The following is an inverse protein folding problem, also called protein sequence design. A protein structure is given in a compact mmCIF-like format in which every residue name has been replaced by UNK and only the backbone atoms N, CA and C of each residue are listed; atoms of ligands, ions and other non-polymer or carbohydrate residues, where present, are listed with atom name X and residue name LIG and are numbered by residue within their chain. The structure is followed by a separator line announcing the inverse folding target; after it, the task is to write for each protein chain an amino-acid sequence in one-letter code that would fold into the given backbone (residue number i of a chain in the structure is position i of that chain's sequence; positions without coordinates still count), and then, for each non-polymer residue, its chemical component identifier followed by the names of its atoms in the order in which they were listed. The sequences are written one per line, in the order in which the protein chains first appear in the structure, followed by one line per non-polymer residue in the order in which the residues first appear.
data_IF_387998549292
#
_entry.id   IF_387998549292
#
_cell.length_a   1.000
_cell.length_b   1.000
_cell.length_c   1.000
_cell.angle_alpha   90.00
_cell.angle_beta   90.00
_cell.angle_gamma   90.00
#
_symmetry.space_group_name_H-M   'P 1'
#
loop_
_entity.id
_entity.type
_entity.pdbx_description
1 polymer ?
#
# COMPACT_ATOMS: atom_id res chain seq x y z
N UNK A 1 -15.03 25.84 -12.30
CA UNK A 1 -13.51 27.24 -12.23
C UNK A 1 -13.36 27.52 -13.50
N UNK A 2 -12.92 29.09 -13.85
CA UNK A 2 -12.42 29.57 -14.87
C UNK A 2 -11.04 28.40 -15.18
N UNK A 3 -10.84 28.58 -16.32
CA UNK A 3 -9.48 28.28 -17.17
C UNK A 3 -7.73 28.84 -16.26
N UNK A 4 -8.15 30.32 -16.07
CA UNK A 4 -7.24 30.53 -14.82
C UNK A 4 -6.63 30.35 -13.37
N UNK A 5 -7.87 29.20 -12.91
CA UNK A 5 -7.28 28.67 -12.18
C UNK A 5 -7.26 27.04 -11.67
N UNK A 6 -7.08 26.30 -13.14
CA UNK A 6 -6.30 25.23 -13.34
C UNK A 6 -4.99 25.01 -13.24
N UNK A 7 -5.01 24.13 -12.49
CA UNK A 7 -3.30 23.74 -12.01
C UNK A 7 -3.26 22.37 -12.66
N UNK A 8 -1.58 22.17 -12.64
CA UNK A 8 -1.01 20.91 -13.48
C UNK A 8 -0.53 19.67 -11.87
N UNK A 9 -1.04 19.36 -11.63
CA UNK A 9 -0.48 18.20 -10.41
C UNK A 9 0.28 16.78 -10.91
N UNK A 10 1.06 16.69 -10.32
CA UNK A 10 1.79 15.01 -11.34
C UNK A 10 1.83 14.44 -9.86
N UNK A 11 1.57 13.44 -10.10
CA UNK A 11 1.58 12.18 -9.00
C UNK A 11 2.79 11.58 -9.46
N UNK A 12 3.53 10.71 -8.35
CA UNK A 12 4.57 9.81 -8.44
C UNK A 12 4.24 8.88 -7.64
N UNK A 13 3.63 7.51 -7.50
CA UNK A 13 3.48 6.53 -6.27
C UNK A 13 4.73 5.89 -6.70
N UNK A 14 5.05 5.01 -5.94
CA UNK A 14 6.16 3.86 -5.83
C UNK A 14 6.17 3.02 -7.06
N UNK A 15 7.04 3.27 -8.34
CA UNK A 15 7.27 2.66 -9.70
C UNK A 15 7.20 1.25 -9.50
N UNK A 16 6.42 0.49 -10.26
CA UNK A 16 5.26 -0.65 -10.25
C UNK A 16 4.64 -1.82 -8.66
N UNK A 17 4.09 -0.51 -8.39
CA UNK A 17 3.56 -0.54 -7.23
C UNK A 17 2.28 -0.60 -7.61
N UNK A 18 0.77 -1.82 -7.58
CA UNK A 18 -0.05 -0.78 -7.47
C UNK A 18 -1.04 -0.72 -6.45
N UNK A 19 -0.27 -0.89 -5.19
CA UNK A 19 -0.93 -0.44 -3.81
C UNK A 19 -1.00 1.34 -3.69
N UNK A 20 0.26 1.89 -3.62
CA UNK A 20 0.33 3.30 -3.90
C UNK A 20 -0.39 4.06 -5.21
N UNK A 21 0.21 3.68 -6.32
CA UNK A 21 -0.81 4.04 -7.66
C UNK A 21 -2.37 3.91 -7.33
N UNK A 22 -3.01 3.13 -7.23
CA UNK A 22 -4.64 3.03 -6.35
C UNK A 22 -4.84 3.90 -5.47
N UNK A 23 -4.17 4.72 -4.43
CA UNK A 23 -4.20 5.37 -3.66
C UNK A 23 -4.26 6.66 -4.22
N UNK A 24 -3.49 7.32 -5.33
CA UNK A 24 -2.84 8.51 -5.86
C UNK A 24 -4.26 8.62 -6.84
N UNK A 25 -4.66 7.22 -7.61
CA UNK A 25 -5.26 7.43 -8.58
C UNK A 25 -6.84 8.25 -8.08
N UNK A 26 -7.12 7.16 -6.83
CA UNK A 26 -8.60 8.22 -6.13
C UNK A 26 -8.95 9.46 -5.70
N UNK A 27 -7.31 9.92 -5.58
CA UNK A 27 -7.52 11.18 -5.18
C UNK A 27 -7.11 12.25 -6.19
N UNK A 28 -6.51 11.71 -7.17
CA UNK A 28 -6.39 12.58 -8.88
C UNK A 28 -7.80 12.73 -9.54
N UNK A 29 -8.63 11.56 -9.21
CA UNK A 29 -9.67 11.64 -10.10
C UNK A 29 -11.00 12.94 -9.31
N UNK A 30 -10.91 12.91 -8.20
CA UNK A 30 -11.47 14.31 -7.50
C UNK A 30 -11.09 15.66 -8.16
N UNK A 31 -9.54 15.70 -8.56
CA UNK A 31 -8.80 16.77 -8.89
C UNK A 31 -8.77 17.20 -10.38
N UNK A 32 -8.98 16.21 -11.12
CA UNK A 32 -9.14 16.06 -12.27
C UNK A 32 -10.75 16.57 -13.16
N UNK A 33 -11.58 15.69 -11.83
CA UNK A 33 -13.05 16.21 -11.80
C UNK A 33 -13.82 17.58 -11.71
N UNK A 34 -12.59 18.21 -10.76
CA UNK A 34 -12.60 19.72 -10.33
C UNK A 34 -11.78 20.78 -11.96
N UNK A 35 -11.15 20.02 -12.89
CA UNK A 35 -10.79 20.48 -14.10
C UNK A 35 -8.91 20.66 -13.89
N UNK A 36 -8.48 20.20 -13.20
CA UNK A 36 -6.85 19.75 -12.97
C UNK A 36 -6.09 19.23 -13.85
N UNK A 37 -5.43 20.07 -14.43
CA UNK A 37 -4.30 18.66 -15.00
C UNK A 37 -3.81 17.64 -14.38
N UNK A 38 -3.81 16.20 -14.28
CA UNK A 38 -3.17 15.08 -13.98
C UNK A 38 -2.28 14.52 -14.62
N UNK A 39 -0.90 14.21 -14.01
CA UNK A 39 0.26 13.76 -14.94
C UNK A 39 0.40 12.26 -13.82
N UNK A 40 0.70 11.27 -13.85
CA UNK A 40 1.14 10.18 -13.55
C UNK A 40 2.79 10.12 -14.19
N UNK A 41 4.06 10.17 -13.40
CA UNK A 41 5.03 10.02 -13.74
C UNK A 41 5.13 8.22 -13.28
N UNK A 42 4.97 7.28 -14.04
CA UNK A 42 4.96 5.49 -14.10
C UNK A 42 6.36 4.87 -14.43
N UNK A 43 6.50 3.44 -13.59
CA UNK A 43 7.33 2.84 -14.65
C UNK A 43 6.47 2.64 -16.06
N UNK A 44 7.25 1.89 -16.87
CA UNK A 44 6.90 1.33 -18.24
C UNK A 44 6.15 0.43 -17.90
N UNK A 45 6.21 -0.81 -16.72
CA UNK A 45 5.50 -1.56 -17.30
C UNK A 45 4.20 -1.35 -16.30
N UNK A 46 3.42 0.09 -16.46
CA UNK A 46 1.91 0.82 -16.20
C UNK A 46 1.69 1.66 -17.57
N UNK A 47 2.75 1.33 -18.91
CA UNK A 47 2.41 1.83 -20.26
C UNK A 47 0.63 1.46 -20.25
N UNK A 48 0.06 2.88 -20.46
CA UNK A 48 -1.40 2.92 -21.08
C UNK A 48 -2.29 2.12 -19.87
N UNK A 49 -1.96 2.15 -17.88
CA UNK A 49 -2.81 1.76 -17.36
C UNK A 49 -3.40 3.13 -16.94
N UNK A 50 -3.08 4.00 -16.65
CA UNK A 50 -3.33 5.25 -16.45
C UNK A 50 -3.97 6.19 -17.44
N UNK A 51 -3.58 6.01 -18.97
CA UNK A 51 -3.97 6.42 -20.04
C UNK A 51 -5.93 6.13 -20.15
N UNK A 52 -6.26 4.99 -19.89
CA UNK A 52 -7.53 4.29 -19.78
C UNK A 52 -8.24 4.95 -19.12
N UNK A 53 -7.57 5.45 -18.08
CA UNK A 53 -8.12 6.02 -16.87
C UNK A 53 -8.50 7.73 -17.43
N UNK A 54 -7.60 8.19 -17.89
CA UNK A 54 -8.28 8.99 -18.44
C UNK A 54 -7.27 10.16 -17.99
N UNK A 55 -5.87 9.71 -17.52
CA UNK A 55 -4.74 10.42 -17.30
C UNK A 55 -3.36 10.72 -17.93
N UNK A 56 -2.67 11.73 -18.34
CA UNK A 56 -1.45 11.95 -18.37
C UNK A 56 -0.55 11.03 -17.96
N UNK A 57 0.32 10.06 -18.74
CA UNK A 57 1.19 9.17 -18.23
C UNK A 57 2.47 9.59 -19.17
N UNK A 58 3.55 9.78 -17.73
CA UNK A 58 5.05 10.13 -18.22
C UNK A 58 6.13 8.68 -17.72
N UNK A 59 6.61 7.93 -18.76
CA UNK A 59 7.02 6.58 -18.75
C UNK A 59 8.72 7.00 -17.90
N UNK A 60 8.98 6.13 -16.93
CA UNK A 60 10.52 6.18 -16.69
C UNK A 60 10.86 4.59 -16.58
N UNK A 61 12.01 4.38 -16.28
CA UNK A 61 12.78 3.23 -15.91
C UNK A 61 13.17 3.54 -14.29
N UNK A 62 13.20 2.03 -13.37
CA UNK A 62 14.19 2.07 -12.50
C UNK A 62 15.32 1.61 -12.45
N UNK A 63 15.52 0.26 -13.68
CA UNK A 63 16.90 0.02 -13.97
C UNK A 63 17.43 0.15 -15.95
N UNK A 64 18.27 0.05 -16.23
CA UNK A 64 18.60 -0.31 -17.74
C UNK A 64 17.49 -1.43 -18.19
N UNK A 65 17.13 -1.36 -19.39
CA UNK A 65 16.70 -2.66 -19.72
C UNK A 65 17.90 -3.64 -19.62
N UNK A 66 17.13 -4.83 -19.24
CA UNK A 66 18.05 -6.26 -19.46
C UNK A 66 18.21 -6.39 -21.10
N UNK A 67 19.70 -6.90 -21.59
CA UNK A 67 19.34 -7.29 -22.64
C UNK A 67 19.35 -8.74 -23.35
N UNK A 68 18.85 -9.28 -22.38
CA UNK A 68 18.04 -10.33 -23.03
C UNK A 68 16.89 -10.74 -22.07
N UNK A 69 16.51 -9.87 -21.61
CA UNK A 69 15.09 -10.57 -20.81
C UNK A 69 14.32 -10.94 -21.95
N UNK A 70 13.62 -11.99 -20.80
CA UNK A 70 12.74 -12.51 -21.77
C UNK A 70 11.10 -12.06 -22.37
N UNK A 71 10.55 -11.18 -22.99
CA UNK A 71 9.55 -10.63 -22.72
C UNK A 71 8.29 -11.06 -22.55
N UNK A 72 8.26 -12.07 -22.25
CA UNK A 72 6.71 -12.68 -21.75
C UNK A 72 6.86 -13.08 -20.19
N UNK A 73 8.24 -13.10 -19.67
CA UNK A 73 8.98 -13.44 -18.32
C UNK A 73 8.03 -12.30 -17.65
N UNK A 74 6.68 -12.62 -16.42
CA UNK A 74 6.37 -11.53 -15.33
C UNK A 74 7.57 -11.45 -14.16
N UNK A 75 8.66 -10.14 -14.35
CA UNK A 75 9.10 -10.08 -13.13
C UNK A 75 9.08 -10.33 -11.78
N UNK A 76 7.74 -10.21 -11.76
CA UNK A 76 7.43 -10.32 -10.29
C UNK A 76 7.01 -11.57 -9.96
N UNK A 77 6.58 -12.62 -11.08
CA UNK A 77 6.32 -13.80 -10.47
C UNK A 77 8.04 -14.50 -10.39
N UNK A 78 8.96 -14.06 -11.24
CA UNK A 78 10.37 -14.46 -10.93
C UNK A 78 10.60 -14.06 -8.90
N UNK A 79 10.22 -12.86 -9.05
CA UNK A 79 10.63 -12.84 -7.72
C UNK A 79 9.98 -12.93 -6.07
N UNK A 80 8.56 -13.39 -6.66
CA UNK A 80 7.97 -14.62 -5.43
C UNK A 80 8.50 -15.66 -5.73
N UNK A 81 8.32 -16.34 -6.82
CA UNK A 81 9.37 -17.90 -6.80
C UNK A 81 10.60 -17.91 -6.33
N UNK A 82 11.34 -16.64 -6.29
CA UNK A 82 12.73 -16.83 -5.42
C UNK A 82 12.72 -16.13 -4.09
N UNK A 83 11.75 -15.41 -3.66
CA UNK A 83 11.74 -14.95 -2.29
C UNK A 83 10.60 -15.67 -1.64
N UNK A 84 9.71 -16.26 -1.83
CA UNK A 84 8.56 -16.53 -0.87
C UNK A 84 9.13 -17.86 -0.34
N UNK A 85 10.12 -18.65 -0.02
CA UNK A 85 10.85 -19.75 0.87
C UNK A 85 10.70 -18.75 2.26
N UNK A 86 11.40 -17.30 1.89
CA UNK A 86 12.16 -16.30 2.80
C UNK A 86 10.82 -15.36 3.73
N UNK A 87 9.66 -15.32 3.25
CA UNK A 87 8.51 -14.95 3.77
C UNK A 87 8.34 -16.02 4.90
N UNK A 88 8.54 -17.04 5.08
CA UNK A 88 8.32 -17.97 6.13
C UNK A 88 9.14 -17.66 7.45
N UNK A 89 10.04 -16.74 7.43
CA UNK A 89 11.30 -16.67 8.31
C UNK A 89 10.69 -15.66 9.13
N UNK A 90 11.42 -15.60 10.32
CA UNK A 90 11.28 -14.23 11.32
C UNK A 90 11.21 -12.89 10.55
N UNK A 91 10.68 -12.13 10.65
CA UNK A 91 10.96 -10.68 10.24
C UNK A 91 12.25 -10.16 10.42
N UNK A 92 13.10 -10.58 11.52
CA UNK A 92 14.16 -9.75 11.69
C UNK A 92 15.15 -10.56 11.11
N UNK A 93 15.26 -11.78 10.30
CA UNK A 93 15.85 -12.76 9.24
C UNK A 93 15.46 -12.07 7.92
N UNK A 94 14.21 -11.59 7.65
CA UNK A 94 13.66 -11.00 6.55
C UNK A 94 14.44 -9.96 6.18
N UNK A 95 15.31 -8.76 7.28
CA UNK A 95 15.90 -7.76 6.73
C UNK A 95 16.84 -8.07 6.11
N UNK A 96 17.90 -9.20 6.02
CA UNK A 96 18.94 -9.26 4.69
C UNK A 96 18.15 -10.12 3.80
N UNK A 97 17.42 -10.69 3.85
CA UNK A 97 16.66 -11.77 2.61
C UNK A 97 15.87 -11.60 1.87
N UNK A 98 14.84 -10.34 2.62
CA UNK A 98 14.05 -9.12 1.89
C UNK A 98 14.11 -8.25 1.60
N UNK A 99 13.90 -7.23 3.00
CA UNK A 99 14.36 -5.85 2.93
C UNK A 99 15.50 -5.61 2.72
N UNK A 100 16.23 -5.76 2.68
CA UNK A 100 17.87 -5.07 2.04
C UNK A 100 17.39 -5.19 0.71
N UNK A 101 17.57 -6.48 -0.09
CA UNK A 101 17.41 -6.62 -1.42
C UNK A 101 16.59 -5.27 -1.97
N UNK A 102 15.41 -5.33 -1.35
CA UNK A 102 14.48 -4.29 -1.60
C UNK A 102 14.69 -2.58 -1.67
N UNK A 103 15.31 -2.30 -0.76
CA UNK A 103 15.95 -1.08 -0.85
C UNK A 103 16.96 -0.96 -1.58
N UNK A 104 18.47 -1.95 -1.35
CA UNK A 104 18.99 -1.97 -2.68
C UNK A 104 18.84 -1.32 -4.11
N UNK A 105 17.38 -1.77 -4.11
CA UNK A 105 16.74 -1.92 -5.84
C UNK A 105 16.01 -0.52 -6.13
N UNK A 106 15.80 0.05 -4.80
CA UNK A 106 14.92 1.35 -4.74
C UNK A 106 15.75 2.49 -5.06
N UNK A 107 17.32 2.31 -3.81
CA UNK A 107 18.50 3.49 -3.99
C UNK A 107 18.68 3.40 -5.35
N UNK A 108 18.93 2.23 -5.96
CA UNK A 108 19.91 1.90 -7.23
C UNK A 108 18.69 3.23 -8.27
N UNK A 109 17.29 2.55 -8.20
CA UNK A 109 16.66 3.42 -9.48
C UNK A 109 16.22 4.76 -8.72
N UNK A 110 16.60 5.00 -7.87
CA UNK A 110 16.41 6.72 -7.74
C UNK A 110 17.67 7.51 -8.17
N UNK A 111 18.55 6.87 -7.93
CA UNK A 111 20.04 7.43 -9.05
C UNK A 111 19.72 7.45 -10.14
N UNK A 112 19.60 5.59 -10.81
CA UNK A 112 19.19 6.03 -11.93
C UNK A 112 18.52 6.76 -12.74
N UNK A 113 17.01 7.04 -12.14
CA UNK A 113 15.86 7.65 -12.99
C UNK A 113 15.90 9.33 -12.75
N UNK A 114 17.06 9.36 -11.58
CA UNK A 114 16.95 10.88 -10.98
C UNK A 114 17.19 12.20 -12.68
N UNK A 115 18.07 11.97 -13.82
CA UNK A 115 18.13 12.45 -14.85
C UNK A 115 16.44 12.52 -15.42
N UNK A 116 16.26 11.60 -16.03
CA UNK A 116 15.28 11.36 -16.58
C UNK A 116 14.11 11.86 -15.75
N UNK A 117 13.90 11.64 -14.48
CA UNK A 117 12.48 13.25 -13.22
C UNK A 117 12.51 13.94 -13.50
N UNK A 118 14.08 14.65 -13.37
CA UNK A 118 14.24 15.99 -14.08
C UNK A 118 13.88 16.48 -15.63
N UNK A 119 14.12 15.82 -16.10
CA UNK A 119 13.79 15.81 -17.58
C UNK A 119 12.04 16.37 -17.56
N UNK A 120 11.36 15.37 -16.84
CA UNK A 120 9.80 15.13 -16.87
C UNK A 120 9.84 16.61 -16.14
N UNK A 121 9.93 16.96 -14.69
CA UNK A 121 9.95 18.03 -14.41
C UNK A 121 9.42 19.23 -15.51
N UNK A 122 10.61 19.83 -16.15
CA UNK A 122 10.89 20.64 -16.85
C UNK A 122 9.85 20.13 -18.03
N UNK A 123 9.71 19.79 -18.76
CA UNK A 123 8.44 19.62 -19.64
C UNK A 123 6.94 19.39 -19.21
N UNK A 124 6.80 18.74 -17.89
CA UNK A 124 5.39 18.88 -17.58
C UNK A 124 5.46 20.32 -16.72
N UNK A 125 6.11 20.95 -16.31
CA UNK A 125 6.01 22.15 -15.07
C UNK A 125 4.68 22.06 -14.15
N UNK A 126 5.21 21.02 -13.26
CA UNK A 126 3.63 20.83 -12.46
C UNK A 126 3.79 21.94 -11.51
N UNK A 127 2.46 22.28 -10.99
CA UNK A 127 2.18 23.23 -10.02
C UNK A 127 2.27 22.68 -8.04
N UNK A 128 2.19 21.22 -8.47
CA UNK A 128 2.78 20.41 -7.35
C UNK A 128 3.02 19.18 -7.42
N UNK A 129 4.07 18.27 -7.19
CA UNK A 129 4.39 17.03 -7.22
C UNK A 129 3.40 16.25 -5.87
N UNK A 130 2.92 15.08 -6.03
CA UNK A 130 2.60 14.33 -4.74
C UNK A 130 3.26 12.96 -5.02
N UNK A 131 4.26 12.70 -4.07
CA UNK A 131 4.91 10.97 -3.72
C UNK A 131 4.36 10.53 -3.35
N UNK A 132 4.13 9.50 -3.69
CA UNK A 132 4.01 8.19 -2.08
C UNK A 132 4.47 6.81 -2.67
N UNK A 133 5.82 7.24 -2.48
CA UNK A 133 7.68 6.52 -2.30
C UNK A 133 8.11 6.51 -1.11
N UNK A 134 8.61 5.12 -0.74
CA UNK A 134 8.80 5.24 0.44
C UNK A 134 10.51 5.47 0.25
N UNK A 135 11.15 5.57 -0.58
CA UNK A 135 12.07 6.32 -0.94
C UNK A 135 12.09 7.73 -1.46
N UNK A 136 13.33 8.79 -0.72
CA UNK A 136 13.08 9.76 -1.08
C UNK A 136 14.02 10.48 -1.87
N UNK A 137 13.02 10.10 -3.35
CA UNK A 137 13.82 11.09 -4.53
C UNK A 137 14.33 12.44 -4.76
N UNK A 138 15.54 12.63 -5.01
CA UNK A 138 16.49 14.10 -4.69
C UNK A 138 15.38 14.79 -5.86
N UNK A 139 14.97 14.49 -7.08
CA UNK A 139 14.80 14.58 -8.22
C UNK A 139 13.21 15.56 -7.88
N UNK A 140 12.20 14.79 -6.96
CA UNK A 140 11.23 15.38 -6.59
C UNK A 140 11.36 17.13 -5.91
N UNK A 141 11.99 16.74 -5.04
CA UNK A 141 12.83 17.81 -4.08
C UNK A 141 12.86 19.21 -4.79
N UNK A 142 13.66 18.69 -6.12
CA UNK A 142 14.07 19.35 -7.27
C UNK A 142 13.74 20.46 -8.33
N UNK A 143 11.85 19.59 -8.16
CA UNK A 143 10.63 20.00 -9.07
C UNK A 143 10.92 21.20 -9.18
N UNK A 144 11.21 22.15 -8.51
CA UNK A 144 10.90 23.76 -8.40
C UNK A 144 9.46 24.09 -7.70
N UNK A 145 8.84 23.47 -7.74
CA UNK A 145 7.26 23.51 -7.15
C UNK A 145 7.32 22.82 -6.15
N UNK A 146 6.29 23.15 -4.72
CA UNK A 146 6.03 22.46 -3.95
C UNK A 146 5.84 21.05 -4.00
N UNK A 147 6.00 20.15 -2.77
CA UNK A 147 6.18 18.57 -3.06
C UNK A 147 5.16 18.31 -1.81
N UNK A 148 4.62 16.93 -1.92
CA UNK A 148 3.61 16.61 -1.50
C UNK A 148 3.87 14.62 -0.81
N UNK A 149 4.40 14.25 0.32
CA UNK A 149 5.14 13.37 0.90
C UNK A 149 3.75 12.47 0.85
N UNK A 150 3.03 11.71 0.60
CA UNK A 150 1.83 10.76 0.93
C UNK A 150 2.43 9.24 1.33
N UNK A 151 1.88 8.96 2.86
CA UNK A 151 2.59 7.95 3.09
C UNK A 151 1.13 6.92 2.52
N UNK A 152 1.53 5.91 1.81
CA UNK A 152 0.32 4.46 1.66
C UNK A 152 0.70 3.72 2.61
N UNK A 153 1.41 3.33 3.08
CA UNK A 153 2.26 2.49 3.82
C UNK A 153 1.87 2.29 5.29
N UNK A 154 2.29 1.49 6.51
CA UNK A 154 1.72 1.80 7.77
C UNK A 154 2.59 2.25 8.27
N UNK A 155 1.81 3.42 9.21
CA UNK A 155 2.40 4.61 9.85
C UNK A 155 3.40 4.47 10.85
N UNK A 156 4.24 3.14 11.03
CA UNK A 156 5.81 3.04 11.83
C UNK A 156 6.52 3.47 10.86
N UNK A 157 6.15 3.46 9.70
CA UNK A 157 7.43 4.27 8.61
C UNK A 157 7.81 5.77 9.27
N UNK A 158 6.98 6.29 9.95
CA UNK A 158 6.88 7.59 10.29
C UNK A 158 7.39 7.21 11.83
N UNK A 159 8.96 7.06 12.35
CA UNK A 159 9.32 6.36 13.79
C UNK A 159 8.75 7.14 14.40
N UNK A 160 8.93 6.56 15.93
CA UNK A 160 9.08 6.86 17.19
C UNK A 160 9.69 6.07 18.24
N UNK A 161 10.35 6.34 19.37
CA UNK A 161 10.47 5.31 20.18
C UNK A 161 10.13 4.70 20.82
N UNK A 162 8.54 5.54 21.25
CA UNK A 162 7.28 4.75 21.86
C UNK A 162 7.13 3.45 21.25
N UNK A 163 7.04 3.50 19.87
CA UNK A 163 6.04 2.63 18.71
C UNK A 163 7.32 1.31 18.14
N UNK A 164 6.72 0.22 17.65
CA UNK A 164 7.78 -0.92 17.43
C UNK A 164 8.38 -0.44 16.02
N UNK A 165 9.58 -1.07 15.65
CA UNK A 165 10.08 -0.80 15.17
C UNK A 165 9.28 -0.88 13.42
N UNK A 166 9.55 0.15 12.26
CA UNK A 166 8.91 -0.29 11.35
C UNK A 166 9.33 -1.81 10.85
N UNK A 167 7.91 -2.35 10.01
CA UNK A 167 8.51 -3.68 9.30
C UNK A 167 8.72 -4.99 10.06
N UNK A 168 8.60 -4.34 11.53
CA UNK A 168 8.96 -5.79 12.32
C UNK A 168 7.84 -6.74 12.87
N UNK A 169 6.40 -5.79 12.43
CA UNK A 169 5.01 -6.42 13.22
C UNK A 169 5.36 -6.74 14.91
N UNK A 170 6.24 -6.52 15.29
CA UNK A 170 5.69 -6.84 16.80
C UNK A 170 5.30 -5.90 17.44
N UNK A 171 4.86 -6.81 18.98
CA UNK A 171 3.78 -6.05 19.21
C UNK A 171 4.06 -4.54 20.29
N UNK A 172 3.57 -3.37 20.59
CA UNK A 172 3.29 -2.84 20.62
C UNK A 172 3.69 -2.50 22.85
N UNK A 173 3.17 -3.56 23.18
CA UNK A 173 3.33 -3.88 24.63
C UNK A 173 4.39 -4.55 24.94
N UNK A 174 4.95 -5.23 24.52
CA UNK A 174 6.28 -5.98 24.51
C UNK A 174 7.27 -5.50 23.46
N UNK A 175 8.13 -4.96 24.01
CA UNK A 175 9.54 -4.32 24.13
C UNK A 175 10.44 -5.13 23.48
N UNK A 176 10.38 -6.60 23.92
CA UNK A 176 11.98 -7.26 24.30
C UNK A 176 12.74 -7.77 23.00
N UNK A 177 12.02 -7.53 21.84
CA UNK A 177 12.56 -7.62 20.87
C UNK A 177 13.22 -6.57 19.68
N UNK A 178 12.59 -5.36 20.31
CA UNK A 178 12.34 -4.13 19.48
C UNK A 178 13.80 -3.52 19.46
N UNK A 179 14.83 -3.74 20.36
CA UNK A 179 16.44 -3.28 20.01
C UNK A 179 16.95 -4.13 19.19
N UNK A 180 16.65 -4.96 19.22
CA UNK A 180 17.43 -6.51 18.74
C UNK A 180 16.86 -6.36 17.07
N UNK A 181 15.80 -5.93 16.84
CA UNK A 181 15.34 -6.06 15.55
C UNK A 181 15.74 -4.43 14.72
N UNK A 182 15.61 -3.06 15.92
CA UNK A 182 16.17 -2.28 15.02
C UNK A 182 17.73 -2.27 15.02
N UNK A 183 18.68 -2.49 15.71
CA UNK A 183 20.18 -3.00 15.76
C UNK A 183 20.31 -3.34 14.31
N UNK A 184 19.55 -4.87 14.34
CA UNK A 184 19.60 -5.33 12.80
C UNK A 184 19.95 -4.57 11.49
N UNK A 185 18.40 -3.89 11.48
CA UNK A 185 17.80 -2.55 10.66
C UNK A 185 18.74 -2.14 10.42
N UNK A 186 19.41 -1.41 11.15
CA UNK A 186 20.44 -0.47 11.25
C UNK A 186 21.67 -0.75 10.48
N UNK A 187 22.10 -1.85 11.36
CA UNK A 187 23.76 -2.92 10.60
C UNK A 187 22.98 -3.56 8.85
N UNK A 188 22.70 -3.73 9.00
CA UNK A 188 22.04 -4.17 7.16
C UNK A 188 22.11 -2.99 5.96
N UNK A 189 21.91 -1.78 6.44
CA UNK A 189 21.17 -0.42 6.02
C UNK A 189 21.84 0.72 5.88
N UNK A 190 22.94 0.35 6.93
CA UNK A 190 23.70 1.89 7.24
C UNK A 190 24.90 2.15 5.88
N UNK A 191 25.32 1.22 5.68
CA UNK A 191 26.18 1.51 4.32
C UNK A 191 25.04 1.64 3.23
N UNK A 192 24.09 1.40 2.87
CA UNK A 192 23.13 1.63 1.80
C UNK A 192 22.90 3.12 2.05
N UNK A 193 22.15 3.54 2.98
CA UNK A 193 21.88 4.43 3.68
C UNK A 193 23.03 5.73 3.50
N UNK A 194 24.13 5.56 4.01
CA UNK A 194 25.23 6.23 3.08
C UNK A 194 25.45 6.46 1.70
N UNK A 195 25.34 5.65 1.11
CA UNK A 195 25.37 5.84 -0.14
C UNK A 195 24.12 6.45 -0.74
N UNK A 196 23.32 6.49 -0.61
CA UNK A 196 21.79 7.18 -0.89
C UNK A 196 22.07 8.88 -0.53
N UNK A 197 22.55 8.64 1.19
CA UNK A 197 23.15 10.34 1.64
C UNK A 197 24.20 11.04 0.71
N UNK A 198 25.19 10.18 0.06
CA UNK A 198 26.34 10.49 -0.62
C UNK A 198 25.70 11.14 -1.85
N UNK A 199 24.79 10.37 -3.05
CA UNK A 199 24.31 10.72 -3.60
C UNK A 199 23.18 11.90 -3.68
N UNK A 200 22.50 11.79 -2.86
CA UNK A 200 22.06 12.87 -2.46
C UNK A 200 22.41 14.51 -1.89
N UNK A 201 23.47 14.44 -1.21
CA UNK A 201 24.45 15.15 -1.37
C UNK A 201 24.84 16.01 -2.85
N UNK A 202 25.40 15.17 -3.41
CA UNK A 202 25.87 15.32 -5.06
C UNK A 202 24.88 16.12 -5.50
N UNK A 203 23.95 16.45 -5.45
CA UNK A 203 23.03 17.18 -6.16
C UNK A 203 21.86 18.23 -5.77
N UNK A 204 22.84 18.18 -4.03
CA UNK A 204 22.40 19.57 -3.69
C UNK A 204 21.11 19.33 -2.37
N UNK A 205 20.97 17.86 -2.49
CA UNK A 205 19.54 17.69 -1.63
C UNK A 205 20.05 17.40 -0.24
N UNK A 206 19.16 17.73 0.80
CA UNK A 206 19.06 17.27 2.83
C UNK A 206 19.76 15.51 2.47
N UNK A 207 20.56 15.25 3.33
CA UNK A 207 20.51 13.95 4.32
C UNK A 207 19.00 13.43 4.54
N UNK A 208 19.04 12.28 4.59
CA UNK A 208 17.81 11.36 4.98
C UNK A 208 18.34 11.49 6.66
N UNK A 209 16.84 11.42 7.57
CA UNK A 209 17.49 11.13 8.99
C UNK A 209 17.67 9.61 9.23
N UNK A 210 19.04 8.97 9.82
CA UNK A 210 18.79 8.15 10.26
C UNK A 210 18.06 6.97 10.53
N UNK A 211 18.68 5.72 9.69
CA UNK A 211 17.72 4.54 9.23
C UNK A 211 16.53 4.83 8.42
N UNK A 212 16.18 5.94 8.29
CA UNK A 212 15.00 6.82 7.04
C UNK A 212 15.39 6.50 5.56
N UNK A 213 15.12 6.09 4.69
CA UNK A 213 15.68 7.02 3.50
C UNK A 213 14.77 7.64 2.26
N UNK A 214 13.84 8.59 3.38
CA UNK A 214 12.97 9.30 3.11
C UNK A 214 13.19 10.53 4.25
N UNK A 215 12.13 12.10 3.66
CA UNK A 215 12.26 13.22 4.24
C UNK A 215 10.72 13.40 3.96
N UNK A 216 10.71 14.48 5.34
CA UNK A 216 9.19 14.74 5.12
C UNK A 216 9.38 16.35 3.92
N UNK A 217 8.04 16.22 3.69
CA UNK A 217 7.80 17.60 2.53
C UNK A 217 7.61 19.22 3.84
N UNK A 218 8.29 19.44 3.36
CA UNK A 218 8.15 21.45 4.33
C UNK A 218 7.05 21.82 3.92
N UNK A 219 6.03 21.77 2.57
CA UNK A 219 4.94 21.97 2.81
C UNK A 219 3.60 20.87 3.18
N UNK A 220 3.28 19.68 2.47
CA UNK A 220 2.55 19.28 3.20
C UNK A 220 2.47 17.61 3.35
N UNK A 221 2.30 16.62 4.35
CA UNK A 221 2.72 15.48 4.63
C UNK A 221 1.34 14.81 4.87
N UNK A 222 0.98 13.72 4.31
CA UNK A 222 -0.13 12.95 4.48
C UNK A 222 -0.04 11.21 4.72
N UNK A 223 -0.64 10.69 5.27
CA UNK A 223 -0.26 9.42 5.57
C UNK A 223 -2.43 8.80 5.66
N UNK A 224 -1.99 7.58 5.51
CA UNK A 224 -3.36 6.66 4.93
C UNK A 224 -3.46 5.76 6.33
N UNK A 225 -4.26 6.00 7.43
CA UNK A 225 -4.70 4.72 8.34
C UNK A 225 -5.81 5.40 8.83
N UNK A 226 -6.46 3.92 9.23
CA UNK A 226 -7.95 4.56 10.38
C UNK A 226 -7.46 5.08 11.11
N UNK A 227 -8.46 6.01 11.26
CA UNK A 227 -8.21 7.02 13.25
C UNK A 227 -8.40 5.44 14.32
N UNK A 228 -9.61 4.57 14.26
CA UNK A 228 -9.26 3.48 15.27
C UNK A 228 -8.49 2.37 15.55
N UNK A 229 -7.26 2.93 14.62
CA UNK A 229 -6.33 1.56 14.37
C UNK A 229 -4.81 2.18 14.52
N UNK A 230 -4.99 3.93 14.67
CA UNK A 230 -3.94 4.65 14.58
C UNK A 230 -3.14 4.34 15.65
N UNK A 231 -1.83 4.58 16.08
CA UNK A 231 -0.99 4.47 16.99
C UNK A 231 -0.68 5.50 17.55
N UNK A 232 -0.75 5.09 19.01
CA UNK A 232 -0.70 6.11 20.02
C UNK A 232 0.74 6.87 20.16
N UNK A 233 1.13 7.58 19.72
CA UNK A 233 2.73 8.55 19.28
C UNK A 233 3.03 9.37 20.24
N UNK A 234 4.55 9.05 20.91
CA UNK A 234 4.82 9.64 21.88
C UNK A 234 5.23 11.06 21.91
N UNK A 235 5.65 11.75 20.60
CA UNK A 235 5.66 12.82 19.93
C UNK A 235 4.41 13.00 18.45
N UNK A 236 3.93 14.01 18.52
CA UNK A 236 2.46 14.50 17.75
C UNK A 236 3.82 14.40 16.66
N UNK A 237 3.18 14.13 15.54
CA UNK A 237 4.17 14.77 14.17
C UNK A 237 3.52 16.57 14.03
N UNK A 238 4.26 16.86 13.41
CA UNK A 238 4.35 18.52 12.86
C UNK A 238 2.93 18.28 12.42
N UNK A 239 2.77 19.68 12.18
CA UNK A 239 1.36 20.52 11.67
C UNK A 239 1.51 20.20 10.35
N UNK A 240 2.33 20.18 9.70
CA UNK A 240 2.52 19.46 8.22
C UNK A 240 1.53 18.67 7.83
N UNK A 241 1.14 17.19 9.24
CA UNK A 241 1.12 16.20 8.55
C UNK A 241 -0.30 16.00 8.94
N UNK A 242 -1.25 15.20 7.73
CA UNK A 242 -2.66 14.87 7.88
C UNK A 242 -3.31 13.76 7.84
N UNK A 243 -3.53 12.78 8.53
CA UNK A 243 -4.46 11.66 8.38
C UNK A 243 -5.32 11.81 7.20
N UNK A 244 -5.18 10.83 6.14
CA UNK A 244 -6.68 10.39 5.55
C UNK A 244 -6.99 9.08 6.20
N UNK A 245 -8.23 8.68 6.48
CA UNK A 245 -8.41 7.17 6.59
C UNK A 245 -8.73 6.44 5.57
N UNK A 246 -9.00 6.47 4.49
CA UNK A 246 -9.32 5.98 3.05
C UNK A 246 -9.38 6.78 1.94
N UNK A 247 -8.69 5.48 1.16
CA UNK A 247 -8.65 6.55 -0.18
C UNK A 247 -9.49 5.88 -0.96
N UNK A 248 -10.54 4.92 -0.77
CA UNK A 248 -10.95 4.14 -1.68
C UNK A 248 -11.58 4.54 -3.30
N UNK A 249 -11.37 3.66 -3.86
CA UNK A 249 -11.52 4.59 -5.56
C UNK A 249 -13.35 4.04 -5.48
N UNK A 250 -13.97 4.91 -6.82
CA UNK A 250 -15.51 5.08 -6.79
C UNK A 250 -15.97 4.84 -8.47
N UNK A 251 -14.78 4.60 -9.58
CA UNK A 251 -15.37 4.58 -10.52
C UNK A 251 -14.53 3.23 -11.18
N UNK A 252 -15.11 2.34 -10.42
CA UNK A 252 -14.72 0.49 -10.52
C UNK A 252 -16.05 -0.03 -11.66
N UNK A 253 -15.87 -0.90 -12.34
CA UNK A 253 -16.54 -2.33 -12.55
C UNK A 253 -17.74 -2.37 -11.71
N UNK A 254 -18.65 -2.51 -11.73
CA UNK A 254 -19.86 -3.26 -10.86
C UNK A 254 -19.94 -4.56 -10.86
N UNK A 255 -19.88 -5.07 -9.57
CA UNK A 255 -20.21 -6.50 -9.58
C UNK A 255 -20.89 -6.88 -8.33
N UNK A 256 -21.85 -7.78 -8.90
CA UNK A 256 -23.19 -8.49 -8.30
C UNK A 256 -22.28 -9.82 -7.90
N UNK A 257 -22.12 -10.33 -6.18
CA UNK A 257 -21.87 -11.38 -5.93
C UNK A 257 -22.94 -12.59 -5.50
N UNK A 258 -23.85 -12.34 -5.40
CA UNK A 258 -24.96 -12.90 -5.94
C UNK A 258 -25.51 -13.64 -7.29
N UNK A 259 -25.16 -13.05 -8.03
CA UNK A 259 -25.04 -13.45 -9.64
C UNK A 259 -23.72 -14.61 -9.42
N UNK A 260 -22.50 -14.05 -9.08
CA UNK A 260 -21.65 -15.68 -9.10
C UNK A 260 -21.12 -16.55 -8.09
N UNK A 261 -21.90 -16.42 -7.26
CA UNK A 261 -21.38 -17.29 -5.79
C UNK A 261 -23.00 -17.29 -5.13
N UNK A 262 -23.88 -17.40 -5.96
CA UNK A 262 -25.79 -17.84 -5.31
C UNK A 262 -25.37 -18.42 -4.01
N UNK A 263 -26.17 -17.88 -3.05
CA UNK A 263 -26.35 -18.94 -1.53
C UNK A 263 -26.70 -17.80 -0.21
N UNK A 264 -26.76 -18.77 0.70
CA UNK A 264 -27.55 -17.92 1.86
C UNK A 264 -26.13 -17.80 2.17
N UNK A 265 -24.72 -18.16 2.45
CA UNK A 265 -23.75 -18.22 3.55
C UNK A 265 -22.93 -16.66 3.65
N UNK A 266 -22.48 -16.78 4.61
CA UNK A 266 -21.72 -15.30 4.81
C UNK A 266 -20.83 -14.94 3.69
N UNK A 267 -20.53 -14.22 3.06
CA UNK A 267 -19.85 -13.51 1.99
C UNK A 267 -17.91 -13.33 2.80
N UNK A 268 -17.18 -14.24 2.15
CA UNK A 268 -15.63 -13.96 2.26
C UNK A 268 -15.33 -13.59 1.03
N UNK A 269 -14.10 -12.28 1.44
CA UNK A 269 -13.36 -11.84 0.23
C UNK A 269 -12.10 -12.58 0.55
N UNK A 270 -11.25 -13.24 -0.04
CA UNK A 270 -9.90 -13.73 -0.28
C UNK A 270 -8.96 -12.89 -1.31
N UNK A 271 -7.78 -12.07 -0.84
CA UNK A 271 -7.01 -11.89 -1.69
C UNK A 271 -5.78 -11.50 -0.44
N UNK A 272 -4.48 -11.77 -1.92
CA UNK A 272 -3.01 -11.28 -1.14
C UNK A 272 -2.48 -10.64 -1.49
N UNK A 273 -3.39 -9.73 -2.42
CA UNK A 273 -2.66 -8.49 -3.39
C UNK A 273 -2.23 -9.19 -4.96
N UNK A 274 -1.85 -8.18 -5.56
CA UNK A 274 -0.67 -7.85 -6.62
C UNK A 274 0.53 -9.58 -6.45
N UNK A 275 1.23 -9.59 -5.29
CA UNK A 275 2.41 -10.61 -4.87
C UNK A 275 2.11 -11.60 -4.33
N UNK A 276 1.03 -11.81 -3.08
CA UNK A 276 0.74 -12.82 -2.70
C UNK A 276 0.01 -13.67 -3.80
N UNK A 277 -0.51 -13.38 -3.91
CA UNK A 277 -1.24 -14.38 -5.11
C UNK A 277 -0.71 -14.97 -6.49
N UNK A 278 0.72 -14.55 -6.52
CA UNK A 278 1.77 -15.46 -7.36
C UNK A 278 2.28 -16.46 -6.69
N UNK A 279 2.28 -16.83 -5.22
CA UNK A 279 2.40 -18.18 -4.27
C UNK A 279 1.18 -19.05 -4.81
N UNK A 280 0.90 -19.94 -5.73
CA UNK A 280 -0.47 -20.51 -6.19
C UNK A 280 0.09 -21.82 -5.32
N UNK A 281 0.77 -22.68 -4.13
CA UNK A 281 0.35 -23.10 -3.53
C UNK A 281 -0.03 -22.75 -2.29
N UNK A 282 0.40 -21.39 -1.87
CA UNK A 282 -0.70 -20.97 -0.40
C UNK A 282 -1.91 -20.66 -0.90
N UNK A 283 -2.37 -20.12 -2.32
CA UNK A 283 -3.69 -19.48 -2.50
C UNK A 283 -4.22 -20.65 -2.69
N UNK A 284 -3.55 -22.22 -3.24
CA UNK A 284 -4.76 -23.36 -3.48
C UNK A 284 -4.79 -23.67 -1.59
N UNK A 285 -3.99 -23.57 -0.59
CA UNK A 285 -4.35 -23.89 0.63
C UNK A 285 -5.71 -23.39 1.29
N UNK A 286 -5.01 -22.00 0.68
CA UNK A 286 -6.61 -21.52 1.05
C UNK A 286 -7.83 -21.25 0.76
N UNK A 287 -7.68 -21.53 -0.35
CA UNK A 287 -8.73 -22.15 -1.26
C UNK A 287 -9.53 -23.71 -0.80
N UNK A 288 -8.92 -24.54 -0.63
CA UNK A 288 -9.02 -26.01 -0.41
C UNK A 288 -9.41 -25.49 1.03
N UNK A 289 -9.07 -25.13 2.00
CA UNK A 289 -9.92 -25.07 3.49
C UNK A 289 -11.10 -24.14 3.70
N UNK A 290 -11.21 -22.91 2.87
CA UNK A 290 -12.66 -22.24 2.35
C UNK A 290 -13.35 -22.52 1.87
N UNK A 291 -13.22 -24.06 0.90
CA UNK A 291 -14.16 -24.67 -0.11
C UNK A 291 -14.57 -26.12 0.99
N UNK A 292 -14.20 -26.01 2.44
CA UNK A 292 -14.75 -26.91 3.09
C UNK A 292 -16.19 -25.93 4.16
N UNK A 293 -15.97 -24.50 4.16
CA UNK A 293 -17.09 -24.25 4.62
C UNK A 293 -18.46 -23.85 4.23
N UNK A 294 -19.51 -23.55 4.90
CA UNK A 294 -20.96 -23.38 4.62
C UNK A 294 -20.64 -21.66 3.85
N UNK A 295 -19.82 -21.16 4.11
CA UNK A 295 -19.97 -19.70 3.21
C UNK A 295 -18.78 -19.35 1.82
N UNK A 296 -19.97 -18.38 0.76
CA UNK A 296 -19.13 -17.99 -0.08
C UNK A 296 -17.94 -17.54 0.10
N UNK A 297 -17.15 -17.55 -1.36
CA UNK A 297 -15.99 -17.27 -1.54
C UNK A 297 -15.49 -16.87 -3.00
N UNK A 298 -15.35 -15.32 -2.80
CA UNK A 298 -15.29 -14.28 -3.92
C UNK A 298 -13.18 -14.26 -3.51
N UNK A 299 -12.46 -15.11 -4.73
CA UNK A 299 -10.88 -15.38 -4.61
C UNK A 299 -10.68 -14.15 -5.95
N UNK A 300 -9.65 -13.68 -5.18
CA UNK A 300 -8.76 -12.45 -5.70
C UNK A 300 -7.41 -13.28 -6.51
N UNK A 301 -7.61 -13.67 -7.37
CA UNK A 301 -6.57 -15.41 -8.24
C UNK A 301 -4.93 -14.33 -8.85
N UNK A 302 -5.25 -13.11 -8.95
CA UNK A 302 -3.84 -13.12 -9.77
C UNK A 302 -3.85 -13.78 -10.88
N UNK A 303 -2.41 -13.39 -11.93
CA UNK A 303 -1.87 -13.57 -13.02
C UNK A 303 -2.15 -15.34 -13.23
N UNK A 304 -1.49 -16.06 -11.94
CA UNK A 304 -1.76 -17.75 -12.41
C UNK A 304 -2.41 -17.95 -11.80
N UNK A 305 -3.96 -17.59 -12.17
CA UNK A 305 -5.36 -18.04 -12.13
C UNK A 305 -5.78 -19.54 -12.65
N UNK A 306 -5.40 -19.68 -13.65
CA UNK A 306 -5.45 -20.77 -14.38
C UNK A 306 -4.84 -21.82 -13.78
N UNK A 307 -3.83 -21.85 -12.46
CA UNK A 307 -3.34 -22.99 -12.02
C UNK A 307 -3.73 -23.08 -10.50
N UNK A 308 -5.01 -22.72 -10.65
CA UNK A 308 -5.99 -23.12 -9.58
C UNK A 308 -7.08 -23.74 -9.72
N UNK A 309 -7.47 -24.53 -8.49
CA UNK A 309 -8.84 -24.80 -8.60
C UNK A 309 -9.59 -24.21 -8.04
N UNK A 310 -11.00 -23.74 -7.88
CA UNK A 310 -12.11 -23.31 -6.85
C UNK A 310 -12.68 -24.35 -6.36
N UNK A 311 -13.29 -24.08 -5.04
CA UNK A 311 -14.21 -25.05 -4.42
C UNK A 311 -15.72 -24.48 -5.16
N UNK A 312 -16.56 -25.44 -5.08
CA UNK A 312 -18.30 -25.05 -5.55
C UNK A 312 -18.80 -23.58 -4.98
N UNK A 313 -18.62 -23.83 -3.79
CA UNK A 313 -18.77 -22.17 -3.19
C UNK A 313 -18.13 -20.85 -3.10
N UNK A 314 -17.35 -20.60 -4.53
CA UNK A 314 -16.53 -19.98 -5.00
C UNK A 314 -16.37 -19.54 -5.75
N UNK A 315 -16.59 -18.02 -6.26
CA UNK A 315 -15.93 -17.53 -7.45
C UNK A 315 -14.88 -16.85 -7.39
N UNK A 316 -13.55 -17.00 -9.03
CA UNK A 316 -12.25 -16.20 -8.53
C UNK A 316 -12.78 -15.78 -10.15
N UNK A 317 -11.60 -14.68 -9.70
CA UNK A 317 -10.89 -13.95 -11.43
C UNK A 317 -9.63 -13.26 -11.01
N UNK A 318 -9.03 -12.96 -12.01
CA UNK A 318 -7.17 -12.53 -12.30
C UNK A 318 -7.13 -11.69 -11.48
N UNK A 319 -8.34 -10.76 -11.84
CA UNK A 319 -8.58 -9.07 -11.31
C UNK A 319 -9.97 -8.85 -11.12
N UNK A 320 -9.91 -8.39 -9.78
CA UNK A 320 -11.58 -8.12 -9.34
C UNK A 320 -11.78 -6.75 -9.21
N UNK A 321 -12.68 -6.17 -9.26
CA UNK A 321 -13.02 -4.57 -8.81
C UNK A 321 -13.36 -4.55 -7.05
N UNK A 322 -12.22 -5.01 -6.39
CA UNK A 322 -12.18 -5.19 -5.03
C UNK A 322 -13.60 -4.49 -4.76
N UNK A 323 -13.19 -2.27 -5.29
CA UNK A 323 -13.68 -1.71 -4.24
C UNK A 323 -15.30 -2.17 -4.36
N UNK A 324 -16.33 -2.27 -4.96
CA UNK A 324 -17.48 -3.17 -5.69
C UNK A 324 -17.77 -3.82 -5.36
N UNK A 325 -17.11 -5.14 -4.55
CA UNK A 325 -17.13 -6.67 -4.07
C UNK A 325 -17.10 -6.74 -2.50
N UNK A 326 -15.89 -5.74 -1.65
CA UNK A 326 -16.21 -5.45 -0.67
C UNK A 326 -17.26 -5.17 0.07
N UNK A 327 -17.97 -4.38 -0.20
CA UNK A 327 -19.33 -3.64 0.42
C UNK A 327 -20.50 -5.11 0.92
N UNK A 328 -20.14 -5.80 -0.39
CA UNK A 328 -21.08 -6.88 -0.24
C UNK A 328 -20.61 -8.31 0.68
N UNK A 329 -19.18 -8.18 1.27
CA UNK A 329 -18.98 -8.90 1.79
C UNK A 329 -18.89 -9.33 3.54
N UNK A 330 -18.78 -10.08 4.28
CA UNK A 330 -18.97 -10.37 5.50
C UNK A 330 -17.61 -10.38 6.59
N UNK A 331 -16.89 -10.75 5.72
CA UNK A 331 -14.81 -11.03 6.29
C UNK A 331 -14.39 -10.61 4.70
N UNK A 332 -13.09 -10.58 5.47
CA UNK A 332 -11.81 -10.21 4.82
C UNK A 332 -10.43 -11.00 5.24
N UNK A 333 -10.09 -11.74 4.11
CA UNK A 333 -8.94 -12.59 4.48
C UNK A 333 -7.95 -11.53 3.09
N UNK A 334 -6.89 -11.05 3.72
CA UNK A 334 -5.50 -10.02 3.69
C UNK A 334 -4.44 -10.56 3.66
N UNK A 335 -3.48 -10.37 2.87
CA UNK A 335 -2.19 -10.56 3.15
C UNK A 335 -1.60 -8.96 4.20
N UNK A 336 -2.41 -8.54 4.90
CA UNK A 336 -2.59 -7.02 5.30
C UNK A 336 -1.46 -5.95 4.75
N UNK A 337 -1.59 -5.85 3.28
CA UNK A 337 -1.17 -4.47 2.96
C UNK A 337 -2.27 -3.31 2.83
N UNK A 338 -1.27 -1.60 3.10
CA UNK A 338 -2.76 -0.99 3.61
C UNK A 338 -3.81 0.08 3.10
N UNK A 339 -3.10 -0.54 1.83
CA UNK A 339 -4.67 0.15 1.29
C UNK A 339 -5.50 -0.90 1.76
N UNK A 340 -5.75 -2.18 1.28
CA UNK A 340 -6.50 -3.86 1.82
C UNK A 340 -6.86 -3.57 2.88
N UNK A 341 -6.12 -2.93 3.85
CA UNK A 341 -6.40 -2.94 4.94
C UNK A 341 -7.37 -1.56 5.26
N UNK A 342 -6.98 -0.62 4.84
CA UNK A 342 -7.62 0.76 4.70
C UNK A 342 -9.00 0.67 4.36
N UNK A 343 -9.05 -0.10 2.97
CA UNK A 343 -10.58 -0.69 2.23
C UNK A 343 -11.20 -1.25 3.43
N UNK A 344 -10.66 -2.26 3.90
CA UNK A 344 -11.83 -3.09 5.07
C UNK A 344 -12.35 -2.45 6.10
N UNK A 345 -11.69 -1.41 6.62
CA UNK A 345 -11.89 -0.75 7.79
C UNK A 345 -13.30 0.75 6.71
N UNK A 346 -13.17 0.80 5.66
CA UNK A 346 -14.22 1.48 4.70
C UNK A 346 -15.03 1.45 4.74
N UNK A 347 -15.30 -0.15 4.68
CA UNK A 347 -16.12 -1.18 4.17
C UNK A 347 -16.87 -1.93 5.46
N UNK A 348 -15.99 -1.56 6.63
CA UNK A 348 -16.59 -2.39 8.02
C UNK A 348 -16.29 -3.49 8.29
N UNK A 349 -15.15 -4.60 7.44
CA UNK A 349 -15.10 -5.44 6.85
C UNK A 349 -13.92 -6.08 8.65
N UNK A 350 -14.28 -7.10 9.49
CA UNK A 350 -13.27 -7.72 9.95
C UNK A 350 -12.37 -8.58 9.33
N UNK A 351 -11.48 -8.72 10.22
CA UNK A 351 -9.86 -8.80 8.96
C UNK A 351 -8.67 -10.04 9.37
N UNK A 352 -8.86 -11.27 8.52
CA UNK A 352 -7.72 -11.78 8.65
C UNK A 352 -6.49 -12.00 8.13
N UNK A 353 -5.18 -11.68 8.86
CA UNK A 353 -4.10 -10.56 7.98
C UNK A 353 -2.82 -11.97 8.02
N UNK A 354 -2.24 -12.57 6.74
CA UNK A 354 -1.68 -13.54 6.74
C UNK A 354 -0.20 -12.91 6.05
N UNK A 355 0.62 -12.02 6.70
CA UNK A 355 1.40 -10.91 6.12
C UNK A 355 2.79 -11.70 5.66
N UNK A 356 3.15 -11.45 4.25
CA UNK A 356 4.12 -11.89 3.42
C UNK A 356 5.19 -11.36 3.74
N UNK A 357 5.69 -9.85 3.51
CA UNK A 357 6.60 -9.00 4.26
C UNK A 357 6.57 -7.26 4.03
N UNK A 358 7.24 -7.02 4.72
CA UNK A 358 7.22 -5.07 4.21
C UNK A 358 6.29 -5.15 5.58
N UNK A 359 5.60 -3.99 5.78
CA UNK A 359 4.31 -3.56 6.39
C UNK A 359 3.21 -4.32 6.96
N UNK A 360 2.99 -5.22 5.84
CA UNK A 360 2.32 -6.23 6.00
C UNK A 360 2.19 -6.71 7.45
N UNK A 361 3.33 -6.92 7.53
CA UNK A 361 3.26 -7.26 9.27
C UNK A 361 3.24 -6.42 10.07
N UNK A 362 3.10 -5.25 10.43
CA UNK A 362 2.65 -4.21 11.21
C UNK A 362 1.38 -4.25 11.03
N UNK A 363 0.60 -4.29 9.78
CA UNK A 363 -0.85 -4.47 9.57
C UNK A 363 -1.28 -5.21 10.24
N UNK A 364 -1.32 -6.48 10.15
CA UNK A 364 -1.76 -7.30 10.57
C UNK A 364 -1.53 -7.35 12.26
N UNK A 365 -0.42 -7.16 13.00
CA UNK A 365 -0.07 -6.84 14.33
C UNK A 365 -1.05 -6.08 14.95
N UNK A 366 -1.54 -4.90 14.49
CA UNK A 366 -2.28 -3.65 14.52
C UNK A 366 -3.58 -4.29 14.16
N UNK A 367 -4.20 -5.38 13.47
CA UNK A 367 -5.44 -5.58 13.67
C UNK A 367 -5.92 -6.46 14.75
N UNK A 368 -4.76 -7.78 14.89
CA UNK A 368 -4.87 -8.49 16.16
C UNK A 368 -5.25 -7.15 17.70
N UNK A 369 -4.07 -6.35 17.99
CA UNK A 369 -3.71 -5.64 18.77
C UNK A 369 -5.39 -4.84 19.25
N UNK A 370 -5.80 -4.05 17.95
CA UNK A 370 -7.21 -3.16 18.31
C UNK A 370 -8.17 -4.26 18.33
N UNK A 371 -7.77 -5.34 18.30
CA UNK A 371 -8.93 -6.69 18.03
C UNK A 371 -10.09 -6.21 17.16
N UNK A 372 -9.82 -5.54 15.77
CA UNK A 372 -10.47 -5.66 14.33
C UNK A 372 -10.02 -7.09 13.30
N UNK A 373 -8.90 -7.74 13.74
CA UNK A 373 -9.05 -9.04 13.24
C UNK A 373 -8.24 -9.25 13.69
N UNK A 374 -7.63 -11.11 13.11
CA UNK A 374 -6.86 -12.00 13.35
C UNK A 374 -5.63 -12.00 12.70
N UNK A 375 -4.46 -12.18 13.10
CA UNK A 375 -3.41 -12.84 12.77
C UNK A 375 -2.46 -13.85 12.83
N UNK A 376 -2.83 -14.84 11.49
CA UNK A 376 -2.52 -15.87 11.27
C UNK A 376 -1.05 -15.63 11.22
N UNK A 377 -0.29 -16.98 11.48
CA UNK A 377 1.15 -17.01 10.75
C UNK A 377 1.01 -17.72 9.31
N UNK A 378 1.27 -17.01 8.63
CA UNK A 378 0.56 -17.24 6.98
C UNK A 378 1.45 -18.82 6.26
N UNK A 379 1.81 -19.51 6.95
CA UNK A 379 2.40 -20.52 6.27
C UNK A 379 2.17 -22.08 7.51
N UNK A 380 2.55 -21.43 8.38
CA UNK A 380 1.68 -22.46 9.47
C UNK A 380 0.96 -22.39 10.28
N UNK A 381 -0.44 -22.92 9.22
CA UNK A 381 -2.06 -22.64 9.66
C UNK A 381 -2.40 -24.48 9.48
N UNK A 382 -3.47 -24.88 10.05
CA UNK A 382 -4.15 -26.11 9.63
C UNK A 382 -5.29 -25.44 9.22
N UNK A 383 -6.15 -26.51 8.80
CA UNK A 383 -7.66 -26.34 8.28
C UNK A 383 -8.51 -25.43 9.31
N UNK A 384 -8.40 -26.98 10.34
CA UNK A 384 -9.36 -25.90 11.60
C UNK A 384 -9.36 -24.74 12.08
N UNK A 385 -7.77 -24.28 12.35
CA UNK A 385 -7.37 -22.87 13.35
C UNK A 385 -7.82 -21.63 12.12
N UNK A 386 -7.76 -21.87 10.51
CA UNK A 386 -8.08 -20.74 9.36
C UNK A 386 -9.57 -21.09 9.70
N UNK A 387 -10.43 -22.15 9.75
CA UNK A 387 -11.55 -22.03 9.92
C UNK A 387 -12.46 -21.64 10.80
N UNK A 388 -11.95 -21.93 11.67
CA UNK A 388 -12.09 -21.24 13.12
C UNK A 388 -11.72 -20.08 13.26
N UNK A 389 -10.69 -19.13 13.02
CA UNK A 389 -10.49 -18.04 13.08
C UNK A 389 -11.80 -16.69 12.24
N UNK A 390 -12.04 -17.80 10.76
CA UNK A 390 -13.24 -17.23 9.86
C UNK A 390 -15.01 -17.39 10.86
N UNK A 391 -15.07 -18.05 11.49
CA UNK A 391 -16.41 -18.64 12.11
C UNK A 391 -16.28 -17.64 13.20
N UNK A 392 -15.18 -17.53 13.94
CA UNK A 392 -14.98 -16.69 15.59
C UNK A 392 -15.63 -15.04 15.01
N UNK A 393 -14.81 -14.90 14.16
CA UNK A 393 -14.94 -13.25 13.48
C UNK A 393 -16.16 -12.95 12.76
N UNK A 394 -16.69 -13.81 11.81
CA UNK A 394 -17.95 -14.09 11.62
C UNK A 394 -19.23 -14.08 12.75
N UNK A 395 -18.92 -14.61 13.71
CA UNK A 395 -19.80 -14.54 14.68
C UNK A 395 -19.65 -13.17 16.28
N UNK A 396 -19.00 -12.43 15.75
CA UNK A 396 -18.22 -11.39 16.71
C UNK A 396 -19.10 -10.45 16.15
N UNK A 397 -20.94 -10.12 17.07
CA UNK A 397 -21.52 -9.16 16.78
C UNK A 397 -20.89 -7.72 16.81
N UNK A 398 -20.17 -8.08 18.32
CA UNK A 398 -19.73 -6.53 19.03
C UNK A 398 -18.85 -6.15 18.01
N UNK A 399 -18.04 -6.70 17.25
CA UNK A 399 -17.14 -6.62 16.36
C UNK A 399 -17.06 -6.05 15.18
N UNK A 400 -18.49 -6.46 14.42
CA UNK A 400 -19.16 -6.13 13.56
C UNK A 400 -20.01 -4.91 13.67
N UNK A 401 -20.75 -4.32 14.65
CA UNK A 401 -20.68 -3.11 15.20
C UNK A 401 -20.00 -2.01 15.24
N UNK A 402 -18.54 -2.83 15.66
CA UNK A 402 -17.07 -1.49 15.96
C UNK A 402 -16.87 -1.37 14.62
N UNK A 403 -17.09 -2.24 13.82
CA UNK A 403 -16.42 -2.15 12.14
C UNK A 403 -17.69 -1.18 10.93
N UNK A 404 -18.89 -1.51 11.81
CA UNK A 404 -19.73 -0.66 10.94
C UNK A 404 -19.64 1.05 11.63
N UNK A 405 -19.56 1.39 12.64
CA UNK A 405 -19.47 2.30 13.15
C UNK A 405 -17.89 3.39 13.01
N UNK A 406 -17.31 2.33 12.61
CA UNK A 406 -15.97 3.09 12.01
C UNK A 406 -15.90 3.20 10.13
N UNK A 407 -16.68 2.41 9.71
CA UNK A 407 -16.87 2.79 8.62
C UNK A 407 -17.88 4.41 8.55
N UNK A 408 -18.77 3.92 9.07
CA UNK A 408 -19.47 5.50 9.11
C UNK A 408 -18.90 6.30 9.29
N UNK A 409 -17.68 6.70 10.23
CA UNK A 409 -16.93 7.69 10.23
C UNK A 409 -16.02 7.62 9.06
N UNK A 410 -15.60 7.35 8.74
CA UNK A 410 -14.72 7.00 7.42
C UNK A 410 -15.52 7.60 6.15
N UNK A 411 -16.66 7.33 5.77
CA UNK A 411 -17.36 7.25 4.59
C UNK A 411 -17.58 9.06 5.08
N UNK A 412 -18.04 9.30 5.61
CA UNK A 412 -18.82 10.97 6.36
C UNK A 412 -17.53 12.03 5.73
N UNK A 413 -16.00 11.36 6.21
CA UNK A 413 -14.79 12.12 6.16
C UNK A 413 -14.07 11.46 4.96
N UNK A 414 -14.33 11.84 3.51
CA UNK A 414 -13.83 10.97 2.54
C UNK A 414 -12.29 10.87 2.19
N UNK A 415 -11.07 10.23 2.86
CA UNK A 415 -9.69 11.29 2.75
C UNK A 415 -9.48 11.27 1.03
N UNK A 416 -9.88 10.74 -0.04
CA UNK A 416 -9.17 11.23 -1.44
C UNK A 416 -10.35 12.41 -1.53
N UNK A 417 -11.25 13.01 -0.78
CA UNK A 417 -11.82 14.44 -0.76
C UNK A 417 -10.66 15.02 -0.41
N UNK A 418 -10.67 15.34 1.09
CA UNK A 418 -9.44 15.91 1.93
C UNK A 418 -8.20 15.97 1.16
N UNK A 419 -7.90 14.37 0.62
CA UNK A 419 -6.66 14.90 -0.15
C UNK A 419 -6.29 15.86 -1.29
N UNK A 420 -7.24 15.80 -2.34
CA UNK A 420 -7.57 16.20 -2.91
C UNK A 420 -7.36 17.91 -3.26
N UNK A 421 -8.46 18.28 -1.70
CA UNK A 421 -8.32 19.93 -0.96
C UNK A 421 -7.19 20.30 -0.49
N UNK A 422 -6.46 19.49 0.14
CA UNK A 422 -5.04 19.72 0.27
C UNK A 422 -4.29 19.86 -0.41
N UNK A 423 -4.07 19.10 -1.36
CA UNK A 423 -3.33 19.24 -2.50
C UNK A 423 -3.53 20.71 -3.40
N UNK A 424 -4.56 20.66 -3.56
CA UNK A 424 -5.14 22.21 -3.85
C UNK A 424 -4.91 23.51 -3.70
N UNK A 425 -4.50 23.49 -2.54
CA UNK A 425 -4.65 24.36 -1.29
C UNK A 425 -2.81 24.57 -1.57
N UNK A 426 -2.09 23.86 -1.67
CA UNK A 426 -0.19 24.16 -1.45
C UNK A 426 0.02 24.33 -3.51
N UNK A 427 -0.52 23.66 -4.20
CA UNK A 427 -0.93 24.11 -5.38
C UNK A 427 -0.72 25.60 -5.58
N UNK A 428 -2.28 25.81 -4.62
CA UNK A 428 -2.45 27.26 -5.19
C UNK A 428 -2.14 28.26 -4.86
N UNK A 429 -1.33 27.74 -3.51
CA UNK A 429 -0.53 28.84 -3.04
C UNK A 429 0.88 28.95 -2.62
N UNK A 430 1.32 27.78 -2.70
CA UNK A 430 2.78 27.52 -3.11
C UNK A 430 3.68 27.74 -1.17
N UNK A 431 2.30 27.77 -0.25
CA UNK A 431 2.33 27.82 1.46
C UNK A 431 2.39 26.36 1.64
N UNK A 432 3.38 26.23 3.43
CA UNK A 432 2.64 24.70 3.83
C UNK A 432 0.99 25.11 4.45
N UNK A 433 0.48 23.92 4.30
CA UNK A 433 -0.91 23.37 4.60
C UNK A 433 -0.11 23.00 6.51
N UNK A 434 -1.06 23.29 6.75
CA UNK A 434 -0.98 23.30 8.40
C UNK A 434 -2.39 22.92 8.97
N UNK A 435 -2.19 21.68 9.67
CA UNK A 435 -3.33 21.49 11.00
C UNK A 435 -3.95 22.96 11.53
#
# INVERSE_FOLDING_TARGET
MTQADSKTIAFFPEPGAWGPTNNCVAIANVLAERGHRIVFVVDESFEGELDKRGFEERLMRMAPPEENADPTADPWAEFIRVTAPEFAKPTIEQIETVTKPIWEALVAGERYSHDRLMEIWGDVGPDAVCTDNVTGYAAVELAGCPWVRFVSANPLEMRDAALPPALSGLPIDDRSEWKAFADEYHRQHEALLGEHNDFRASVGVPACPPDEFNTNSPWLNMYLFPEAADYPRSVPLDDTWHRLSSTVRTNEEAFDVDEHVPGDGKVVYLSLGSLGCMDVGLMQRLIDALAKTEHRTVVSMGPLHDQMTLGSNMYGGRFLPQPSILPQCDLLITHGGNNTVCEGFHFGLPMIGLPLFWDQYDNAQRLRETAFGERLPTYDWTDDELIGAVDRLLADDDLRARMKRNAGLIQADPGRVRGADLIEQVAATGEPVRR
#
